data_IF_235338581589
#
_entry.id   IF_235338581589
#
_cell.length_a   1.000
_cell.length_b   1.000
_cell.length_c   1.000
_cell.angle_alpha   90.00
_cell.angle_beta   90.00
_cell.angle_gamma   90.00
#
_symmetry.space_group_name_H-M   'P 1'
#
loop_
_entity.id
_entity.type
_entity.pdbx_description
1 polymer ?
#
# COMPACT_ATOMS: atom_id res chain seq x y z
N UNK A 1 4.71 -27.24 -23.52
CA UNK A 1 4.87 -26.41 -24.20
C UNK A 1 5.09 -24.47 -23.27
N UNK A 2 4.18 -24.15 -23.41
CA UNK A 2 4.17 -22.90 -22.54
C UNK A 2 4.84 -22.38 -21.63
N UNK A 3 4.83 -23.36 -20.23
CA UNK A 3 5.36 -23.20 -19.33
C UNK A 3 6.99 -23.39 -18.99
N UNK A 4 7.39 -24.25 -19.64
CA UNK A 4 8.52 -24.32 -20.43
C UNK A 4 9.39 -23.41 -21.17
N UNK A 5 8.78 -22.36 -21.62
CA UNK A 5 8.95 -21.54 -22.57
C UNK A 5 8.84 -19.81 -21.42
N UNK A 6 7.97 -20.16 -20.98
CA UNK A 6 8.05 -19.23 -19.42
C UNK A 6 9.36 -19.31 -18.69
N UNK A 7 9.64 -20.78 -18.34
CA UNK A 7 10.32 -20.92 -17.29
C UNK A 7 11.85 -20.95 -18.42
N UNK A 8 12.18 -20.97 -19.00
CA UNK A 8 13.27 -20.23 -19.87
C UNK A 8 13.30 -18.86 -20.35
N UNK A 9 11.99 -18.06 -20.01
CA UNK A 9 12.05 -16.41 -20.10
C UNK A 9 12.38 -15.36 -18.82
N UNK A 10 12.39 -16.35 -17.77
CA UNK A 10 12.48 -16.55 -16.23
C UNK A 10 13.68 -16.02 -16.22
N UNK A 11 14.35 -17.53 -16.51
CA UNK A 11 15.73 -17.77 -16.01
C UNK A 11 16.79 -17.00 -16.86
N UNK A 12 16.74 -16.45 -18.07
CA UNK A 12 16.98 -16.10 -19.09
C UNK A 12 17.38 -14.17 -18.63
N UNK A 13 16.01 -13.96 -17.26
CA UNK A 13 16.55 -11.83 -17.40
C UNK A 13 15.81 -11.66 -15.89
N UNK A 14 15.44 -12.28 -15.08
CA UNK A 14 14.60 -11.80 -14.10
C UNK A 14 13.36 -11.30 -13.95
N UNK A 15 12.59 -11.69 -15.76
CA UNK A 15 11.71 -11.22 -15.95
C UNK A 15 10.29 -12.00 -14.64
N UNK A 16 9.19 -11.58 -14.69
CA UNK A 16 8.21 -12.29 -14.18
C UNK A 16 7.01 -12.33 -15.74
N UNK A 17 6.61 -13.22 -15.66
CA UNK A 17 5.84 -13.45 -16.88
C UNK A 17 3.81 -14.20 -16.32
N UNK A 18 2.97 -13.33 -16.79
CA UNK A 18 1.32 -13.94 -16.66
C UNK A 18 1.50 -14.56 -18.49
N UNK A 19 0.67 -15.76 -17.83
CA UNK A 19 -0.14 -16.75 -18.47
C UNK A 19 -1.34 -16.50 -18.23
N UNK A 20 -2.18 -16.86 -19.76
CA UNK A 20 -3.49 -16.44 -19.71
C UNK A 20 -3.94 -18.29 -19.88
N UNK A 21 -5.56 -18.37 -20.20
CA UNK A 21 -6.16 -19.81 -20.53
C UNK A 21 -5.65 -20.05 -22.18
N UNK A 22 -5.41 -21.51 -22.05
CA UNK A 22 -5.09 -21.88 -23.78
C UNK A 22 -7.14 -20.81 -24.30
N UNK A 23 -6.34 -20.75 -25.68
CA UNK A 23 -7.43 -20.18 -26.31
C UNK A 23 -6.96 -20.87 -28.18
N UNK A 24 -8.66 -21.18 -28.40
CA UNK A 24 -8.33 -21.55 -29.86
C UNK A 24 -8.76 -20.63 -31.20
N UNK A 25 -9.64 -19.38 -30.83
CA UNK A 25 -9.65 -18.49 -31.56
C UNK A 25 -9.20 -17.32 -31.72
N UNK A 26 -8.54 -16.87 -32.58
CA UNK A 26 -7.96 -15.59 -32.47
C UNK A 26 -9.09 -14.23 -31.61
N UNK A 27 -10.15 -14.19 -32.06
CA UNK A 27 -11.11 -13.50 -31.47
C UNK A 27 -10.99 -13.32 -29.92
N UNK A 28 -10.61 -14.60 -28.97
CA UNK A 28 -10.31 -14.51 -27.85
C UNK A 28 -8.65 -13.80 -27.53
N UNK A 29 -8.12 -13.43 -28.59
CA UNK A 29 -6.83 -12.99 -27.78
C UNK A 29 -7.10 -11.99 -27.55
N UNK A 30 -7.39 -10.55 -27.04
CA UNK A 30 -7.77 -9.16 -26.56
C UNK A 30 -8.06 -9.57 -25.40
N UNK A 31 -9.13 -11.24 -25.18
CA UNK A 31 -9.18 -11.33 -23.36
C UNK A 31 -7.95 -12.45 -22.35
N UNK A 32 -7.35 -13.27 -23.65
CA UNK A 32 -6.35 -13.69 -22.84
C UNK A 32 -5.24 -12.88 -22.67
N UNK A 33 -4.76 -11.77 -23.77
CA UNK A 33 -4.12 -10.82 -22.70
C UNK A 33 -4.15 -9.96 -21.83
N UNK A 34 -5.85 -10.02 -21.30
CA UNK A 34 -6.53 -9.43 -20.15
C UNK A 34 -5.75 -10.03 -18.98
N UNK A 35 -6.33 -11.72 -19.34
CA UNK A 35 -6.09 -12.79 -18.35
C UNK A 35 -4.07 -12.80 -18.10
N UNK A 36 -3.56 -12.33 -18.94
CA UNK A 36 -2.21 -12.70 -18.88
C UNK A 36 -1.42 -11.72 -17.99
N UNK A 37 -2.21 -10.43 -18.51
CA UNK A 37 -2.21 -9.14 -17.52
C UNK A 37 -2.62 -9.17 -16.09
N UNK A 38 -3.57 -9.68 -16.03
CA UNK A 38 -4.44 -9.66 -14.55
C UNK A 38 -3.14 -10.72 -13.72
N UNK A 39 -2.78 -11.78 -14.24
CA UNK A 39 -2.62 -13.04 -13.54
C UNK A 39 -0.98 -12.48 -13.76
N UNK A 40 -0.09 -11.24 -14.39
CA UNK A 40 1.39 -10.68 -14.23
C UNK A 40 1.06 -9.94 -12.83
N UNK A 41 0.21 -9.07 -12.40
CA UNK A 41 0.01 -8.37 -11.43
C UNK A 41 0.18 -8.75 -9.83
N UNK A 42 0.01 -10.22 -9.82
CA UNK A 42 0.33 -10.81 -8.75
C UNK A 42 2.05 -10.74 -8.16
N UNK A 43 2.70 -10.87 -9.22
CA UNK A 43 4.20 -10.39 -9.18
C UNK A 43 4.51 -8.97 -8.00
N UNK A 44 3.59 -8.26 -7.92
CA UNK A 44 3.72 -7.47 -6.69
C UNK A 44 3.52 -8.21 -5.58
N UNK A 45 3.16 -9.23 -4.70
CA UNK A 45 3.14 -10.09 -3.79
C UNK A 45 3.90 -10.97 -3.70
N UNK A 46 4.52 -12.04 -5.09
CA UNK A 46 4.53 -13.12 -5.33
C UNK A 46 6.15 -12.41 -5.23
N UNK A 47 6.96 -11.51 -5.92
CA UNK A 47 8.14 -10.83 -5.96
C UNK A 47 8.45 -10.82 -7.41
N UNK A 48 9.30 -10.50 -7.91
CA UNK A 48 9.97 -10.64 -9.69
C UNK A 48 10.70 -12.50 -9.87
N UNK A 49 10.52 -12.04 -11.09
CA UNK A 49 10.94 -13.58 -11.48
C UNK A 49 9.90 -14.80 -11.20
N UNK A 50 8.85 -14.22 -11.19
CA UNK A 50 8.00 -15.44 -11.13
C UNK A 50 6.61 -15.61 -12.32
N UNK A 51 6.29 -16.90 -12.16
CA UNK A 51 5.36 -17.11 -13.52
C UNK A 51 3.99 -17.14 -12.76
N UNK A 52 3.20 -16.63 -13.21
CA UNK A 52 1.47 -15.94 -12.85
C UNK A 52 0.50 -16.51 -13.94
N UNK A 53 0.01 -17.95 -13.30
CA UNK A 53 -1.07 -18.15 -14.25
C UNK A 53 -2.51 -18.25 -13.95
N UNK A 54 -2.94 -17.29 -14.79
CA UNK A 54 -4.87 -16.82 -14.52
C UNK A 54 -5.67 -18.06 -14.15
N UNK A 55 -5.54 -19.25 -14.46
CA UNK A 55 -6.13 -20.01 -14.19
C UNK A 55 -6.06 -20.27 -11.94
N UNK A 56 -5.12 -20.05 -11.29
CA UNK A 56 -4.98 -19.82 -10.14
C UNK A 56 -5.78 -18.34 -9.61
N UNK A 57 -6.13 -17.69 -10.27
CA UNK A 57 -7.00 -15.82 -9.98
C UNK A 57 -8.43 -16.69 -10.09
N UNK A 58 -8.99 -17.68 -10.41
CA UNK A 58 -10.23 -17.78 -11.05
C UNK A 58 -11.45 -17.86 -10.41
N UNK A 59 -10.79 -18.22 -9.01
CA UNK A 59 -12.17 -18.65 -7.97
C UNK A 59 -11.51 -17.51 -6.94
N UNK A 60 -10.94 -16.49 -6.78
CA UNK A 60 -10.80 -15.62 -5.50
C UNK A 60 -11.67 -14.49 -5.30
N UNK A 61 -12.68 -14.31 -4.56
CA UNK A 61 -13.31 -13.28 -4.15
C UNK A 61 -12.28 -12.05 -4.02
N UNK A 62 -12.70 -11.14 -4.23
CA UNK A 62 -11.67 -9.87 -3.97
C UNK A 62 -11.48 -9.36 -2.03
N UNK A 63 -10.43 -9.68 -1.72
CA UNK A 63 -10.28 -9.16 -0.33
C UNK A 63 -11.24 -8.36 0.38
N UNK A 64 -11.50 -8.56 1.62
CA UNK A 64 -11.75 -7.45 2.09
C UNK A 64 -10.84 -6.36 2.65
N UNK A 65 -10.72 -5.03 2.78
CA UNK A 65 -9.81 -4.08 2.81
C UNK A 65 -9.81 -4.24 4.58
N UNK A 66 -8.36 -4.73 4.67
CA UNK A 66 -7.92 -4.45 6.44
C UNK A 66 -8.20 -3.63 7.10
N UNK A 67 -8.80 -2.87 7.47
CA UNK A 67 -9.64 -1.69 8.45
C UNK A 67 -8.41 -1.58 9.60
N UNK A 68 -9.02 -3.32 10.33
CA UNK A 68 -8.30 -2.94 11.42
C UNK A 68 -6.48 -2.82 11.53
N UNK A 69 -5.90 -3.49 10.58
CA UNK A 69 -4.37 -2.68 10.43
C UNK A 69 -4.40 -1.19 10.03
N UNK A 70 -5.53 -0.67 9.33
CA UNK A 70 -5.05 0.67 8.79
C UNK A 70 -5.43 1.32 10.20
N UNK A 71 -6.32 1.31 10.96
CA UNK A 71 -6.81 1.89 12.44
C UNK A 71 -5.56 2.20 13.08
N UNK A 72 -4.64 0.59 13.40
CA UNK A 72 -3.45 0.35 14.24
C UNK A 72 -2.45 1.22 13.66
N UNK A 73 -2.59 1.49 12.42
CA UNK A 73 -1.62 2.62 11.68
C UNK A 73 -1.23 3.40 12.35
N UNK A 74 -3.26 4.32 12.08
CA UNK A 74 -3.32 5.69 12.35
C UNK A 74 -3.41 5.94 13.51
N UNK A 75 -2.98 5.07 14.79
CA UNK A 75 -3.60 5.24 15.91
C UNK A 75 -2.34 5.06 16.28
N UNK A 76 -0.95 4.53 15.91
CA UNK A 76 -0.02 4.29 16.42
C UNK A 76 1.08 6.09 15.79
N UNK A 77 0.22 6.17 14.41
CA UNK A 77 0.82 7.61 13.93
C UNK A 77 0.28 9.10 14.79
N UNK A 78 -0.94 8.72 15.60
CA UNK A 78 -1.64 10.14 15.96
C UNK A 78 -0.75 9.63 17.83
N UNK A 79 -0.16 8.43 18.26
CA UNK A 79 0.64 8.34 19.54
C UNK A 79 1.86 8.71 19.67
N UNK A 80 2.61 8.96 17.91
CA UNK A 80 3.79 9.31 17.96
C UNK A 80 4.81 8.01 18.11
N UNK A 81 4.06 6.16 17.70
CA UNK A 81 5.08 5.41 18.23
C UNK A 81 5.46 5.03 16.63
N UNK A 82 6.70 5.31 16.03
CA UNK A 82 7.25 5.13 15.65
C UNK A 82 7.30 2.87 14.73
N UNK A 83 7.28 2.50 15.90
CA UNK A 83 7.47 1.30 16.34
C UNK A 83 6.42 0.39 16.10
N UNK A 84 5.35 0.72 16.56
CA UNK A 84 4.30 0.43 16.41
C UNK A 84 3.28 0.34 14.57
N UNK A 85 3.69 1.79 14.21
CA UNK A 85 3.73 1.80 12.80
C UNK A 85 4.14 0.85 11.91
N UNK A 86 5.53 0.59 12.23
CA UNK A 86 6.45 -0.33 11.18
C UNK A 86 5.49 -2.01 11.43
N UNK A 87 5.11 -1.97 12.72
CA UNK A 87 4.69 -3.50 12.89
C UNK A 87 3.51 -3.58 12.19
N UNK A 88 2.65 -2.78 12.83
CA UNK A 88 0.91 -2.67 12.02
C UNK A 88 1.57 -2.30 10.17
N UNK A 89 2.29 -1.58 9.80
CA UNK A 89 2.59 -1.89 8.23
C UNK A 89 3.03 -3.09 7.81
N UNK A 90 4.02 -4.02 8.51
CA UNK A 90 4.15 -5.10 8.20
C UNK A 90 2.88 -6.34 8.55
N UNK A 91 2.18 -5.66 8.87
CA UNK A 91 1.18 -6.70 9.20
C UNK A 91 -0.14 -6.47 8.02
N UNK A 92 0.03 -5.09 7.41
CA UNK A 92 -0.88 -4.63 6.42
C UNK A 92 -0.34 -5.46 5.10
N UNK A 93 1.22 -5.65 5.25
CA UNK A 93 1.64 -6.13 4.12
C UNK A 93 1.84 -7.67 4.06
N UNK A 94 2.29 -8.42 5.44
CA UNK A 94 1.49 -9.99 5.20
C UNK A 94 0.22 -10.24 5.03
N UNK A 95 -0.96 -9.08 5.18
CA UNK A 95 -2.01 -9.64 4.97
C UNK A 95 -2.32 -9.56 3.40
N UNK A 96 -1.61 -8.26 2.54
CA UNK A 96 -2.02 -8.53 1.13
C UNK A 96 -1.07 -10.14 0.62
N UNK A 97 -0.07 -10.20 1.28
CA UNK A 97 0.26 -11.24 0.71
C UNK A 97 -0.38 -12.79 1.20
N UNK A 98 -1.02 -12.85 2.08
CA UNK A 98 -1.61 -14.15 2.30
C UNK A 98 -2.89 -14.17 1.88
N UNK A 99 -3.33 -12.84 0.92
CA UNK A 99 -4.36 -13.26 0.41
C UNK A 99 -4.23 -13.36 -1.00
N UNK A 100 -2.66 -12.84 -1.28
CA UNK A 100 -2.46 -13.47 -3.17
C UNK A 100 -2.81 -12.33 -3.76
N UNK A 101 -3.10 -11.08 -3.19
CA UNK A 101 -3.91 -9.74 -3.67
C UNK A 101 -3.47 -9.60 -5.26
N UNK A 102 -4.14 -9.48 -6.07
CA UNK A 102 -3.90 -8.89 -7.23
C UNK A 102 -3.22 -7.52 -7.57
N UNK A 103 -2.71 -7.14 -8.02
CA UNK A 103 -2.02 -5.69 -7.90
C UNK A 103 -3.06 -4.65 -7.76
N UNK A 104 -3.88 -4.85 -8.87
CA UNK A 104 -4.76 -4.13 -9.06
C UNK A 104 -5.44 -3.25 -7.32
N UNK A 105 -5.85 -4.82 -6.68
CA UNK A 105 -6.01 -4.39 -5.39
C UNK A 105 -5.23 -4.24 -3.93
N UNK A 106 -3.69 -4.37 -4.40
CA UNK A 106 -2.77 -3.92 -3.53
C UNK A 106 -2.94 -2.35 -3.70
N UNK A 107 -3.14 -1.77 -5.01
CA UNK A 107 -3.02 -0.56 -5.34
C UNK A 107 -3.83 0.34 -5.29
N UNK A 108 -5.18 -0.30 -4.86
CA UNK A 108 -6.34 0.32 -4.21
C UNK A 108 -6.16 0.70 -3.06
N UNK A 109 -5.91 -0.81 -2.01
CA UNK A 109 -5.84 -0.83 -0.62
C UNK A 109 -4.50 0.29 -0.17
N UNK A 110 -3.24 0.48 -0.72
CA UNK A 110 -2.23 1.72 -0.38
C UNK A 110 -2.92 3.01 -1.04
N UNK A 111 -3.81 3.30 -2.11
CA UNK A 111 -4.14 4.74 -1.97
C UNK A 111 -5.43 4.71 -1.20
N UNK A 112 -6.23 4.06 -0.50
CA UNK A 112 -7.28 4.35 0.65
C UNK A 112 -6.54 4.44 1.82
N UNK A 113 -5.09 3.90 1.95
CA UNK A 113 -4.30 3.83 3.57
C UNK A 113 -3.56 5.44 3.42
N UNK A 114 -3.18 5.72 2.13
CA UNK A 114 -2.72 6.86 1.64
C UNK A 114 -4.08 8.15 1.81
N UNK A 115 -5.20 7.78 1.23
CA UNK A 115 -6.39 9.02 2.03
C UNK A 115 -6.41 9.14 3.19
N UNK A 116 -6.10 8.14 4.22
CA UNK A 116 -6.31 7.98 5.58
C UNK A 116 -5.48 8.97 6.31
N UNK A 117 -4.09 8.55 5.95
CA UNK A 117 -2.88 9.59 6.53
C UNK A 117 -3.08 11.22 5.88
N UNK A 118 -3.48 10.78 4.85
CA UNK A 118 -3.68 12.83 4.09
C UNK A 118 -4.98 13.18 4.99
N UNK A 119 -6.00 12.72 5.11
CA UNK A 119 -6.92 13.66 6.25
C UNK A 119 -6.23 13.42 7.73
N UNK A 120 -5.22 12.36 8.17
CA UNK A 120 -5.03 12.77 9.12
C UNK A 120 -3.70 13.89 9.54
N UNK A 121 -2.70 14.19 8.20
CA UNK A 121 -2.14 15.42 8.25
C UNK A 121 -3.03 16.76 8.01
N UNK A 122 -4.54 16.88 7.58
CA UNK A 122 -5.23 17.85 8.23
C UNK A 122 -4.80 18.82 9.40
N UNK A 123 -4.68 17.88 10.21
CA UNK A 123 -4.54 18.34 12.07
C UNK A 123 -2.96 19.01 12.23
N UNK A 124 -2.45 18.98 10.76
CA UNK A 124 -0.94 19.48 11.11
C UNK A 124 -0.49 20.97 10.11
N UNK A 125 -1.12 21.58 10.46
CA UNK A 125 -0.82 22.67 9.38
C UNK A 125 0.94 23.08 8.60
N UNK A 126 1.73 22.76 9.96
CA UNK A 126 3.54 22.41 8.90
C UNK A 126 3.17 21.99 8.61
N UNK A 127 2.85 20.34 7.86
CA UNK A 127 3.29 19.49 7.10
C UNK A 127 2.41 19.99 5.73
N UNK A 128 1.49 21.08 5.06
CA UNK A 128 0.61 20.83 4.75
C UNK A 128 1.76 21.14 2.95
N UNK A 129 2.77 22.02 3.49
CA UNK A 129 3.16 22.31 2.43
C UNK A 129 4.21 21.07 1.82
N UNK A 130 4.90 20.07 2.27
CA UNK A 130 5.33 18.47 2.45
C UNK A 130 4.25 18.00 1.36
N UNK A 131 2.66 18.37 2.08
CA UNK A 131 2.05 17.28 1.45
C UNK A 131 1.87 17.43 -0.47
N UNK A 132 1.80 18.51 -1.17
CA UNK A 132 1.64 19.36 -2.41
C UNK A 132 2.96 18.06 -3.14
N UNK A 133 3.69 17.72 -2.25
CA UNK A 133 4.57 16.53 -3.31
C UNK A 133 4.42 15.46 -3.22
N UNK A 134 3.49 14.80 -2.14
CA UNK A 134 2.94 13.74 -2.26
C UNK A 134 1.39 13.21 -2.84
N UNK A 135 1.78 12.50 -3.65
CA UNK A 135 0.81 11.72 -4.68
C UNK A 135 0.46 10.42 -4.39
N UNK A 136 -0.70 10.18 -4.58
CA UNK A 136 -1.28 8.55 -4.75
C UNK A 136 -0.73 8.08 -6.13
N UNK A 137 -1.05 9.01 -7.38
CA UNK A 137 -0.64 8.30 -8.48
C UNK A 137 0.70 7.68 -9.01
N UNK A 138 1.59 8.61 -7.61
CA UNK A 138 3.30 7.32 -7.58
C UNK A 138 3.33 6.45 -7.28
N UNK A 139 1.65 5.80 -5.78
CA UNK A 139 1.30 4.36 -5.60
C UNK A 139 0.82 3.97 -7.24
N UNK A 140 0.53 4.65 -7.83
CA UNK A 140 -0.18 3.82 -8.71
C UNK A 140 0.57 3.08 -9.97
N UNK A 141 1.82 3.79 -10.19
CA UNK A 141 2.91 3.77 -11.25
C UNK A 141 4.37 2.57 -9.97
N UNK A 142 3.98 2.25 -9.12
CA UNK A 142 4.71 1.32 -8.80
C UNK A 142 4.21 -0.30 -9.05
N UNK A 143 4.94 -0.98 -8.84
CA UNK A 143 4.74 -2.49 -9.34
C UNK A 143 5.88 -3.75 -8.53
N UNK A 144 6.01 -3.02 -7.23
CA UNK A 144 6.43 -4.09 -6.21
C UNK A 144 5.77 -3.58 -4.89
N UNK A 145 5.77 -4.42 -3.66
CA UNK A 145 5.08 -4.17 -2.53
C UNK A 145 6.08 -3.15 -2.01
N UNK A 146 7.28 -3.23 -2.07
CA UNK A 146 8.51 -2.99 -1.07
C UNK A 146 8.58 -1.36 -1.37
N UNK A 147 8.17 -0.90 -2.70
CA UNK A 147 8.29 0.71 -2.78
C UNK A 147 7.09 1.26 -2.64
N UNK A 148 5.95 0.34 -2.56
CA UNK A 148 4.82 1.31 -2.04
C UNK A 148 5.27 1.41 -0.55
N UNK A 149 5.61 0.58 0.00
CA UNK A 149 5.65 0.74 1.53
C UNK A 149 7.06 1.61 1.98
N UNK A 150 7.60 1.45 1.20
CA UNK A 150 9.04 2.44 1.46
C UNK A 150 8.32 4.05 1.34
N UNK A 151 7.52 4.51 0.20
CA UNK A 151 6.83 5.26 -0.39
C UNK A 151 5.80 5.92 0.95
N UNK A 152 5.16 4.66 1.57
CA UNK A 152 4.22 5.28 2.84
C UNK A 152 5.18 5.53 4.20
N UNK A 153 6.35 5.01 4.15
CA UNK A 153 7.07 5.21 5.43
C UNK A 153 7.53 6.67 5.34
N UNK A 154 7.59 7.33 4.07
CA UNK A 154 8.47 9.05 4.11
C UNK A 154 7.40 9.55 4.24
N UNK A 155 5.50 9.35 4.43
CA UNK A 155 4.44 9.97 4.76
C UNK A 155 4.29 9.70 6.24
N UNK A 156 4.52 8.04 6.87
CA UNK A 156 4.64 8.15 7.95
C UNK A 156 5.72 9.12 9.12
N UNK A 157 6.96 9.20 8.47
CA UNK A 157 7.99 10.19 9.04
C UNK A 157 7.54 11.46 9.10
N UNK A 158 6.88 12.27 7.93
CA UNK A 158 6.58 13.55 8.18
C UNK A 158 5.21 13.83 8.88
N UNK A 159 4.65 12.24 8.99
CA UNK A 159 3.15 12.69 10.50
C UNK A 159 3.84 12.41 11.68
N UNK A 160 5.20 11.73 11.50
CA UNK A 160 5.47 11.74 12.90
C UNK A 160 6.13 12.62 13.19
N UNK A 161 7.36 13.14 12.76
CA UNK A 161 7.82 14.82 12.78
C UNK A 161 7.21 16.02 12.55
N UNK A 162 5.55 16.10 12.25
CA UNK A 162 4.81 17.13 12.48
C UNK A 162 4.12 17.02 14.16
N UNK A 163 3.88 15.76 14.10
CA UNK A 163 3.31 15.10 15.88
C UNK A 163 4.02 15.84 16.89
N UNK A 164 5.07 15.39 16.84
CA UNK A 164 6.19 16.33 17.70
C UNK A 164 5.89 17.73 17.73
N UNK A 165 5.48 18.21 17.21
CA UNK A 165 5.04 19.54 16.71
C UNK A 165 4.04 19.88 17.57
N UNK A 166 3.29 18.86 18.01
CA UNK A 166 1.88 19.37 18.32
C UNK A 166 1.68 20.28 19.41
N UNK A 167 1.27 21.40 19.05
CA UNK A 167 0.82 22.13 19.88
C UNK A 167 -0.42 21.25 21.23
N UNK A 168 -0.32 20.94 22.46
CA UNK A 168 -0.98 20.59 23.25
C UNK A 168 -2.14 21.03 22.59
N UNK A 169 -3.51 20.50 22.56
CA UNK A 169 -4.50 20.50 22.14
C UNK A 169 -4.97 22.05 22.15
N UNK A 170 -5.73 22.92 21.58
CA UNK A 170 -6.17 23.99 21.76
C UNK A 170 -6.99 24.30 23.24
N UNK A 171 -7.21 23.31 23.31
CA UNK A 171 -8.36 22.76 25.07
C UNK A 171 -7.10 22.97 26.20
N UNK A 172 -5.89 22.11 25.89
CA UNK A 172 -4.68 21.93 26.57
C UNK A 172 -3.89 22.89 27.10
N UNK A 173 -3.66 23.79 25.79
CA UNK A 173 -3.12 24.54 25.99
C UNK A 173 -3.88 25.85 26.73
N UNK A 174 -5.34 25.95 26.50
CA UNK A 174 -5.93 27.02 27.22
C UNK A 174 -6.55 26.21 29.45
N UNK A 175 -5.87 24.66 29.31
CA UNK A 175 -5.87 24.58 30.45
C UNK A 175 -4.70 25.12 31.38
N UNK A 176 -4.01 24.92 30.68
CA UNK A 176 -2.50 25.09 31.54
C UNK A 176 -2.06 26.50 31.49
N UNK A 177 -2.39 27.51 30.47
CA UNK A 177 -2.52 28.90 30.64
C UNK A 177 -3.69 29.28 31.24
N UNK A 178 -4.58 28.82 31.71
CA UNK A 178 -5.88 29.19 33.03
C UNK A 178 -4.90 28.23 34.45
N UNK A 179 -4.36 27.36 34.21
CA UNK A 179 -4.16 26.60 35.66
C UNK A 179 -2.69 27.90 36.22
N UNK A 180 -1.65 28.31 35.14
CA UNK A 180 -0.94 29.04 35.23
C UNK A 180 -0.55 30.53 35.79
N UNK A 181 -2.21 31.30 35.11
CA UNK A 181 -2.78 32.12 35.52
C UNK A 181 -3.38 32.58 36.66
N UNK A 182 -4.27 31.18 37.07
CA UNK A 182 -5.33 31.21 38.29
C UNK A 182 -4.37 30.18 39.52
N UNK A 183 -3.04 29.52 39.01
CA UNK A 183 -2.49 28.70 40.78
C UNK A 183 -1.50 29.27 40.98
N UNK A 184 -0.82 29.84 40.58
CA UNK A 184 0.30 30.84 40.30
C UNK A 184 -0.07 31.92 41.58
#
# INVERSE_FOLDING_TARGET
AIQQTAQALVQAGAASVGVSRPFEDAQMLTEAYRQASDALSLRIVRGQGTICCFREIRNRSMPDYPYRTENAILGALKAGDAQRVAEAQQAFEAYLVAQDALGRTVKDFYVRLFCSCQRLMLDYPSIMSRMAEMSHTRLLSMDNLRDMSDYMFIIYDALLAGGAERPHSLLVRRVCEYIDTHLA
#
